data_IF_477149742099
#
_entry.id   IF_477149742099
#
_cell.length_a   1.000
_cell.length_b   1.000
_cell.length_c   1.000
_cell.angle_alpha   90.00
_cell.angle_beta   90.00
_cell.angle_gamma   90.00
#
_symmetry.space_group_name_H-M   'P 1'
#
loop_
_entity.id
_entity.type
_entity.pdbx_description
1 polymer ?
#
# COMPACT_ATOMS: atom_id res chain seq x y z
N UNK A 1 25.34 5.97 -18.40
CA UNK A 1 25.60 4.63 -17.98
C UNK A 1 25.76 5.06 -16.25
N UNK A 2 25.35 5.13 -15.80
CA UNK A 2 25.55 4.85 -14.03
C UNK A 2 26.84 3.97 -13.62
N UNK A 3 27.94 4.78 -13.03
CA UNK A 3 28.93 3.82 -12.49
C UNK A 3 28.78 4.09 -10.65
N UNK A 4 28.65 2.57 -10.22
CA UNK A 4 28.32 3.00 -8.82
C UNK A 4 29.98 3.05 -8.02
N UNK A 5 29.98 3.79 -7.19
CA UNK A 5 31.82 3.99 -6.84
C UNK A 5 31.23 3.59 -5.18
N UNK A 6 30.43 3.60 -4.32
CA UNK A 6 30.54 2.84 -3.33
C UNK A 6 28.29 3.04 -2.69
N UNK A 7 28.74 2.12 -1.49
CA UNK A 7 27.03 2.38 -1.51
C UNK A 7 27.38 2.33 0.53
N UNK A 8 26.72 2.70 0.78
CA UNK A 8 26.31 3.02 1.98
C UNK A 8 25.10 3.28 2.76
N UNK A 9 24.30 2.89 3.74
CA UNK A 9 23.06 3.16 5.10
C UNK A 9 23.13 3.80 5.78
N UNK A 10 22.13 3.93 6.86
CA UNK A 10 22.08 4.91 7.53
C UNK A 10 20.19 4.39 8.31
N UNK A 11 20.39 5.10 9.67
CA UNK A 11 18.94 4.59 9.90
C UNK A 11 18.11 6.00 10.35
N UNK A 12 17.26 6.53 10.00
CA UNK A 12 16.09 7.62 9.89
C UNK A 12 14.58 7.12 10.65
N UNK A 13 14.08 8.09 10.68
CA UNK A 13 13.18 7.85 11.49
C UNK A 13 11.46 8.45 10.59
N UNK A 14 10.76 7.06 10.63
CA UNK A 14 9.46 7.15 9.74
C UNK A 14 8.32 8.27 10.07
N UNK A 15 6.87 8.56 9.63
CA UNK A 15 6.35 9.49 10.26
C UNK A 15 5.93 9.42 11.55
N UNK A 16 5.96 7.69 12.15
CA UNK A 16 5.84 7.11 13.74
C UNK A 16 6.46 7.33 13.95
N UNK A 17 8.01 7.63 14.26
CA UNK A 17 9.08 7.89 14.82
C UNK A 17 9.54 6.48 15.11
N UNK A 18 9.57 5.43 14.50
CA UNK A 18 10.09 4.27 14.37
C UNK A 18 10.85 4.10 13.19
N UNK A 19 12.46 3.19 13.72
CA UNK A 19 13.38 3.40 12.84
C UNK A 19 13.08 3.02 11.44
N UNK A 20 13.35 3.26 10.32
CA UNK A 20 13.83 2.94 9.00
C UNK A 20 15.09 3.27 8.52
N UNK A 21 15.82 2.72 6.96
CA UNK A 21 16.69 2.50 6.42
C UNK A 21 16.77 3.67 5.25
N UNK A 22 17.53 4.35 5.60
CA UNK A 22 17.70 5.37 4.20
C UNK A 22 19.03 4.64 3.88
N UNK A 23 19.17 4.61 2.35
CA UNK A 23 20.25 4.22 1.78
C UNK A 23 21.05 5.24 0.84
N UNK A 24 22.49 5.35 0.38
CA UNK A 24 23.05 6.25 -0.25
C UNK A 24 24.00 5.81 -1.02
N UNK A 25 23.91 6.04 -2.04
CA UNK A 25 25.12 5.47 -3.19
C UNK A 25 25.70 7.07 -3.80
N UNK A 26 27.02 6.91 -3.99
CA UNK A 26 27.90 7.89 -4.56
C UNK A 26 28.20 6.74 -6.20
N UNK A 27 27.92 7.57 -6.94
CA UNK A 27 27.91 7.56 -8.76
C UNK A 27 29.06 8.20 -9.58
N UNK A 28 29.38 8.32 -10.50
CA UNK A 28 29.80 9.15 -11.63
C UNK A 28 28.83 10.54 -12.45
N UNK A 29 27.72 10.26 -11.70
CA UNK A 29 27.07 11.66 -12.02
C UNK A 29 26.40 12.28 -10.30
N UNK A 30 26.79 11.71 -9.13
CA UNK A 30 26.15 12.52 -8.29
C UNK A 30 26.35 11.49 -6.90
N UNK A 31 25.64 11.99 -5.62
CA UNK A 31 25.43 11.17 -4.77
C UNK A 31 23.26 11.31 -4.46
N UNK A 32 23.39 9.50 -4.62
CA UNK A 32 21.67 9.21 -4.67
C UNK A 32 21.44 8.69 -3.19
N UNK A 33 20.11 8.65 -2.64
CA UNK A 33 19.32 8.35 -2.07
C UNK A 33 18.15 7.94 -1.82
N UNK A 34 17.81 7.51 -1.07
CA UNK A 34 16.44 6.85 -1.13
C UNK A 34 16.33 5.70 0.46
N UNK A 35 14.84 5.94 0.75
CA UNK A 35 14.58 5.42 2.06
C UNK A 35 12.89 4.13 2.03
N UNK A 36 13.31 3.29 2.96
CA UNK A 36 11.87 2.78 2.46
C UNK A 36 11.16 3.26 3.69
N UNK A 37 9.56 2.77 3.09
CA UNK A 37 8.87 2.95 5.14
C UNK A 37 8.78 1.74 5.69
N UNK A 38 7.72 1.85 6.74
CA UNK A 38 7.54 0.56 7.70
C UNK A 38 5.93 0.37 7.31
N UNK A 39 5.76 -0.64 7.51
CA UNK A 39 4.10 -1.60 7.72
C UNK A 39 3.73 -1.36 9.49
N UNK A 40 2.99 -0.63 9.99
CA UNK A 40 2.31 -1.32 11.11
C UNK A 40 1.95 -2.89 11.13
N UNK A 41 1.21 -3.30 10.20
CA UNK A 41 0.37 -5.11 10.10
C UNK A 41 1.68 -5.02 9.05
N UNK A 42 1.93 -6.19 9.24
CA UNK A 42 2.62 -7.24 8.16
C UNK A 42 2.17 -8.27 7.57
N UNK A 43 1.37 -8.21 6.67
CA UNK A 43 1.10 -9.97 6.00
C UNK A 43 1.89 -10.87 6.42
N UNK A 44 1.39 -12.27 6.71
CA UNK A 44 1.75 -13.42 7.07
C UNK A 44 3.10 -14.06 6.01
N UNK A 45 2.74 -13.43 4.64
CA UNK A 45 3.40 -13.70 3.26
C UNK A 45 4.13 -12.67 3.02
N UNK A 46 4.90 -11.34 3.40
CA UNK A 46 5.43 -10.61 3.22
C UNK A 46 6.74 -10.92 3.80
N UNK A 47 7.91 -9.89 2.44
CA UNK A 47 8.99 -10.57 2.62
C UNK A 47 9.84 -9.59 4.19
N UNK A 48 10.47 -10.11 4.74
CA UNK A 48 11.41 -9.65 5.42
C UNK A 48 11.91 -8.37 5.63
N UNK A 49 11.28 -7.26 6.08
CA UNK A 49 12.26 -5.42 5.94
C UNK A 49 13.88 -5.46 6.28
N UNK A 50 14.16 -6.69 6.98
CA UNK A 50 15.38 -6.32 7.34
C UNK A 50 15.83 -8.14 7.30
N UNK A 51 16.71 -8.41 6.79
CA UNK A 51 17.43 -10.15 7.07
C UNK A 51 17.77 -10.54 8.09
N UNK A 52 17.99 -9.90 9.09
CA UNK A 52 18.34 -9.95 10.99
C UNK A 52 17.44 -8.53 11.42
N UNK A 53 18.00 -7.62 11.32
CA UNK A 53 16.91 -6.30 11.88
C UNK A 53 17.95 -5.17 11.53
N UNK A 54 17.71 -3.62 11.47
CA UNK A 54 18.03 -3.04 10.44
C UNK A 54 19.64 -2.94 10.55
N UNK A 55 20.04 -2.88 11.75
CA UNK A 55 21.60 -2.33 12.03
C UNK A 55 22.48 -3.62 11.40
N UNK A 56 22.12 -5.16 11.25
CA UNK A 56 22.70 -5.99 10.44
C UNK A 56 22.59 -5.57 8.80
N UNK A 57 21.45 -4.82 7.77
CA UNK A 57 21.31 -5.01 6.80
C UNK A 57 22.35 -3.57 6.51
N UNK A 58 22.34 -2.73 7.47
CA UNK A 58 23.31 -1.40 7.37
C UNK A 58 24.90 -1.44 7.23
N UNK A 59 25.39 -2.75 8.10
CA UNK A 59 26.93 -2.91 8.03
C UNK A 59 27.12 -3.91 6.66
N UNK A 60 26.06 -4.99 6.41
CA UNK A 60 26.14 -5.70 5.51
C UNK A 60 26.31 -5.01 4.41
N UNK A 61 25.64 -3.80 4.03
CA UNK A 61 25.76 -2.75 2.43
C UNK A 61 26.95 -2.34 2.63
N UNK A 62 27.62 -1.81 4.15
CA UNK A 62 28.70 -1.14 3.59
C UNK A 62 29.55 -2.35 3.57
N UNK A 63 29.85 -3.55 4.16
CA UNK A 63 30.76 -4.43 4.01
C UNK A 63 31.15 -4.83 2.25
N UNK A 64 29.58 -4.69 1.95
CA UNK A 64 29.61 -4.80 0.31
C UNK A 64 29.90 -4.09 -0.71
N UNK A 65 29.69 -3.00 -0.26
CA UNK A 65 30.34 -2.14 -0.91
C UNK A 65 31.58 -1.74 -2.43
N UNK A 66 32.34 -2.44 -1.67
CA UNK A 66 33.48 -2.76 -2.62
C UNK A 66 32.56 -3.69 -3.95
N UNK A 67 31.98 -4.48 -3.59
CA UNK A 67 30.82 -5.38 -4.69
C UNK A 67 30.42 -4.29 -5.80
N UNK A 68 30.20 -3.20 -5.67
CA UNK A 68 29.38 -2.53 -6.41
C UNK A 68 30.18 -2.11 -7.03
N UNK A 69 31.27 -1.20 -6.88
CA UNK A 69 32.51 -0.76 -7.23
C UNK A 69 32.56 -0.91 -8.89
N UNK A 70 32.28 0.11 -9.80
CA UNK A 70 32.72 -0.35 -11.09
C UNK A 70 31.30 -0.97 -11.61
N UNK A 71 30.29 -1.42 -10.81
CA UNK A 71 29.03 -1.59 -11.76
C UNK A 71 28.66 -0.62 -12.54
N UNK A 72 28.17 -0.97 -13.85
CA UNK A 72 27.60 -0.48 -15.03
C UNK A 72 25.99 -0.77 -15.17
N UNK A 73 25.12 0.75 -14.74
CA UNK A 73 23.58 0.34 -14.89
C UNK A 73 22.84 1.76 -15.88
N UNK A 74 22.47 1.10 -17.55
CA UNK A 74 22.08 1.39 -18.20
C UNK A 74 20.69 2.02 -18.31
N UNK A 75 19.99 0.68 -17.92
CA UNK A 75 18.63 0.43 -17.80
C UNK A 75 17.66 -0.50 -16.27
N UNK A 76 16.16 -0.15 -16.77
CA UNK A 76 15.92 -0.49 -15.76
C UNK A 76 15.89 -2.02 -15.27
N UNK A 77 16.48 -3.12 -16.00
CA UNK A 77 16.76 -4.38 -16.26
C UNK A 77 18.24 -4.78 -15.21
N UNK A 78 19.04 -4.03 -14.91
CA UNK A 78 20.10 -4.14 -14.78
C UNK A 78 20.32 -3.81 -13.34
N UNK A 79 18.92 -3.67 -12.37
CA UNK A 79 18.78 -3.48 -11.47
C UNK A 79 19.33 -5.18 -10.85
N UNK A 80 18.84 -6.02 -11.94
CA UNK A 80 19.55 -7.94 -11.69
C UNK A 80 20.49 -7.89 -11.04
N UNK A 81 21.17 -7.17 -11.82
CA UNK A 81 23.02 -7.16 -10.99
C UNK A 81 23.19 -7.02 -9.54
N UNK A 82 22.21 -6.32 -9.03
CA UNK A 82 22.76 -5.15 -7.95
C UNK A 82 21.78 -5.95 -6.93
N UNK A 83 20.70 -6.82 -7.67
CA UNK A 83 19.75 -8.06 -6.59
C UNK A 83 20.64 -9.41 -6.45
N UNK A 84 21.61 -9.64 -7.75
CA UNK A 84 22.65 -10.36 -7.46
C UNK A 84 23.62 -10.40 -6.42
N UNK A 85 24.10 -9.28 -6.39
CA UNK A 85 25.58 -8.96 -5.21
C UNK A 85 24.40 -8.80 -3.56
N UNK A 86 23.11 -8.85 -3.63
CA UNK A 86 22.54 -8.50 -2.12
C UNK A 86 21.72 -10.26 -2.21
N UNK A 87 21.94 -10.69 -3.06
CA UNK A 87 21.08 -11.54 -2.56
C UNK A 87 21.22 -12.56 -1.41
N UNK A 88 19.97 -12.85 -1.02
CA UNK A 88 19.47 -13.33 0.83
C UNK A 88 20.41 -12.84 1.78
N UNK A 89 21.34 -11.44 1.55
CA UNK A 89 21.71 -10.54 2.59
C UNK A 89 21.29 -9.62 2.90
N UNK A 90 20.14 -9.36 2.32
CA UNK A 90 19.48 -8.41 2.96
C UNK A 90 17.67 -8.03 3.12
N UNK A 91 17.58 -7.45 3.76
CA UNK A 91 15.89 -7.86 4.03
C UNK A 91 14.59 -6.42 2.52
N UNK A 92 14.02 -6.80 2.56
CA UNK A 92 12.90 -6.13 1.45
C UNK A 92 12.79 -4.33 1.67
N UNK A 93 13.17 -4.07 2.71
CA UNK A 93 13.18 -2.27 2.90
C UNK A 93 14.61 -2.08 2.20
N UNK A 94 15.63 -2.69 2.41
CA UNK A 94 16.95 -2.21 2.15
C UNK A 94 17.08 -2.40 0.99
N UNK A 95 16.62 -3.37 0.08
CA UNK A 95 16.51 -3.58 -1.55
C UNK A 95 15.89 -2.49 -2.33
N UNK A 96 14.90 -2.45 -1.68
CA UNK A 96 13.49 -1.23 -1.91
C UNK A 96 14.55 -0.02 -2.41
N UNK A 97 15.08 0.60 -0.97
CA UNK A 97 15.55 1.70 -0.52
C UNK A 97 17.05 1.16 -1.93
N UNK A 98 17.55 0.72 -1.94
CA UNK A 98 19.05 0.54 -2.87
C UNK A 98 18.50 0.68 -4.30
N UNK A 99 17.26 -0.12 -4.99
CA UNK A 99 17.44 -0.23 -6.39
C UNK A 99 16.53 1.40 -6.56
N UNK A 100 16.09 1.81 -5.28
CA UNK A 100 15.56 3.20 -5.58
C UNK A 100 16.08 4.32 -5.76
N UNK A 101 17.19 4.57 -5.07
CA UNK A 101 18.42 4.96 -5.18
C UNK A 101 19.65 4.92 -6.50
N UNK A 102 19.51 3.91 -7.40
CA UNK A 102 20.18 3.42 -8.55
C UNK A 102 18.93 4.03 -9.26
N UNK A 103 17.90 3.68 -9.28
CA UNK A 103 16.84 4.39 -10.32
C UNK A 103 16.80 5.74 -10.59
N UNK A 104 17.02 6.66 -9.24
CA UNK A 104 17.36 8.30 -9.07
C UNK A 104 18.92 8.60 -9.75
N UNK A 105 19.72 7.32 -9.53
CA UNK A 105 20.71 7.96 -10.59
C UNK A 105 20.69 8.04 -11.78
N UNK A 106 20.34 6.91 -12.37
CA UNK A 106 19.87 6.69 -13.85
C UNK A 106 19.07 7.75 -14.40
N UNK A 107 18.36 8.28 -13.59
CA UNK A 107 16.99 9.46 -14.36
C UNK A 107 17.51 10.50 -14.58
N UNK A 108 18.97 10.95 -13.32
CA UNK A 108 19.22 11.92 -13.63
C UNK A 108 20.43 12.06 -14.77
N UNK A 109 21.25 11.14 -14.75
CA UNK A 109 22.23 10.79 -16.12
C UNK A 109 21.43 10.84 -17.33
N UNK A 110 20.47 9.86 -17.82
CA UNK A 110 19.32 10.03 -18.84
C UNK A 110 18.55 11.34 -19.03
N UNK A 111 18.74 12.04 -18.17
CA UNK A 111 17.97 13.80 -18.12
C UNK A 111 16.59 13.09 -17.97
N UNK A 112 16.19 12.65 -17.44
CA UNK A 112 14.79 11.47 -17.22
C UNK A 112 13.93 11.69 -15.84
N UNK A 113 12.69 11.70 -16.06
CA UNK A 113 12.10 11.28 -14.72
C UNK A 113 12.58 9.76 -14.19
N UNK A 114 11.98 9.43 -13.36
CA UNK A 114 12.45 7.73 -13.13
C UNK A 114 10.94 6.95 -13.40
N UNK A 115 9.76 7.78 -13.72
CA UNK A 115 8.54 6.92 -14.07
C UNK A 115 8.93 6.42 -15.41
N UNK A 116 10.07 7.52 -16.31
CA UNK A 116 10.38 7.24 -18.07
C UNK A 116 11.04 6.18 -17.83
N UNK A 117 12.05 5.91 -17.68
CA UNK A 117 13.15 4.87 -17.17
C UNK A 117 11.91 3.43 -17.06
N UNK A 118 10.70 3.79 -16.74
CA UNK A 118 9.77 2.29 -16.65
C UNK A 118 8.95 2.08 -17.84
N UNK A 119 8.37 3.43 -17.92
CA UNK A 119 7.44 3.38 -19.08
C UNK A 119 7.36 4.84 -19.72
N UNK A 120 8.05 5.27 -20.93
CA UNK A 120 8.69 6.28 -21.57
C UNK A 120 7.08 6.94 -21.90
N UNK A 121 5.92 6.39 -22.21
CA UNK A 121 4.96 6.70 -22.87
C UNK A 121 4.05 6.24 -21.68
N UNK A 122 3.96 6.49 -20.29
CA UNK A 122 3.32 6.73 -19.45
C UNK A 122 2.06 8.05 -19.72
N UNK A 123 0.84 7.85 -19.75
CA UNK A 123 0.21 9.39 -19.80
C UNK A 123 -1.07 8.96 -18.79
N UNK A 124 -1.38 8.06 -18.49
CA UNK A 124 -2.91 7.79 -17.28
C UNK A 124 -1.81 8.27 -15.70
N UNK A 125 -3.16 9.17 -15.01
CA UNK A 125 -2.88 9.45 -13.85
C UNK A 125 -3.73 8.39 -13.10
N UNK A 126 -3.02 7.61 -12.06
CA UNK A 126 -3.94 6.78 -11.27
C UNK A 126 -4.94 8.21 -10.29
N UNK A 127 -6.21 6.99 -10.25
CA UNK A 127 -7.47 8.20 -9.25
C UNK A 127 -7.19 7.65 -8.13
N UNK A 128 -7.17 9.20 -7.25
CA UNK A 128 -6.58 8.67 -5.89
C UNK A 128 -7.84 8.52 -4.64
N UNK A 129 -7.25 7.22 -3.78
CA UNK A 129 -7.81 6.90 -2.76
C UNK A 129 -7.60 7.15 -1.52
N UNK A 130 -8.31 8.58 -0.65
CA UNK A 130 -7.82 8.42 0.53
C UNK A 130 -8.33 8.13 1.73
N UNK A 131 -7.79 7.94 2.30
CA UNK A 131 -8.23 7.77 3.74
C UNK A 131 -8.90 8.64 4.64
N UNK A 132 -10.43 8.53 4.93
CA UNK A 132 -11.50 9.56 5.29
C UNK A 132 -11.34 9.08 6.91
N UNK A 133 -12.03 8.27 7.39
CA UNK A 133 -12.22 7.84 8.70
C UNK A 133 -11.38 6.09 8.81
N UNK A 134 -10.45 6.05 10.05
CA UNK A 134 -9.74 5.37 10.33
C UNK A 134 -10.35 4.62 11.64
N UNK A 135 -10.19 3.41 11.81
CA UNK A 135 -10.65 2.17 12.84
C UNK A 135 -9.59 1.48 12.92
N UNK A 136 -9.87 0.35 13.23
CA UNK A 136 -9.16 -1.17 13.69
C UNK A 136 -7.71 -0.91 13.88
N UNK A 137 -6.34 -1.31 14.00
CA UNK A 137 -5.47 -1.36 14.13
C UNK A 137 -4.87 -0.02 14.43
N UNK A 138 -4.80 1.19 12.91
CA UNK A 138 -4.52 2.14 12.40
C UNK A 138 -5.29 2.85 13.88
N UNK A 139 -6.72 3.31 14.27
CA UNK A 139 -6.80 3.61 15.58
C UNK A 139 -6.33 3.07 16.38
N UNK A 140 -5.59 4.07 17.57
CA UNK A 140 -4.77 3.74 18.52
C UNK A 140 -5.77 3.22 19.75
N UNK A 141 -4.75 2.45 20.43
CA UNK A 141 -4.87 1.88 21.41
C UNK A 141 -6.56 2.93 22.62
N UNK A 142 -6.67 3.16 22.74
CA UNK A 142 -7.34 4.19 23.91
C UNK A 142 -8.50 4.36 23.68
N UNK A 143 -9.08 4.18 22.57
CA UNK A 143 -10.34 4.66 22.15
C UNK A 143 -11.47 3.00 22.26
N UNK A 144 -11.70 3.07 23.66
CA UNK A 144 -12.68 1.77 24.26
C UNK A 144 -13.85 1.74 23.15
N UNK A 145 -14.22 2.39 22.10
CA UNK A 145 -14.95 2.35 20.67
C UNK A 145 -14.46 2.79 19.73
N UNK A 146 -14.59 2.63 18.66
CA UNK A 146 -14.22 2.27 17.00
C UNK A 146 -14.62 1.47 16.09
N UNK A 147 -14.54 1.99 15.06
CA UNK A 147 -14.45 1.16 13.87
C UNK A 147 -14.19 -0.08 14.00
N UNK A 148 -14.52 -1.31 13.87
CA UNK A 148 -13.58 -2.45 13.30
C UNK A 148 -12.81 -2.36 11.92
N UNK A 149 -13.49 -1.99 11.24
CA UNK A 149 -12.73 -2.20 9.64
C UNK A 149 -11.51 -0.85 9.84
N UNK A 150 -10.62 -1.43 8.93
CA UNK A 150 -9.21 -0.39 9.31
C UNK A 150 -9.51 0.68 8.85
N UNK A 151 -10.14 1.28 7.35
CA UNK A 151 -10.17 2.49 6.67
C UNK A 151 -11.95 2.30 6.23
N UNK A 152 -11.94 3.66 6.15
CA UNK A 152 -13.05 4.22 5.22
C UNK A 152 -12.76 5.10 4.42
N UNK A 153 -13.14 4.57 3.02
CA UNK A 153 -12.14 5.58 1.64
C UNK A 153 -13.08 6.27 0.69
N UNK A 154 -12.57 7.26 0.39
CA UNK A 154 -12.93 8.42 -0.64
C UNK A 154 -12.56 8.20 -1.61
N UNK A 155 -12.85 8.25 -2.74
CA UNK A 155 -12.74 7.83 -3.94
C UNK A 155 -13.10 8.63 -5.22
N UNK A 156 -12.64 10.36 -5.37
CA UNK A 156 -13.56 11.31 -6.24
C UNK A 156 -12.76 10.98 -7.68
N UNK A 157 -13.12 11.26 -8.47
CA UNK A 157 -13.54 10.86 -10.24
C UNK A 157 -13.42 12.21 -10.87
N UNK A 158 -12.28 13.12 -10.58
CA UNK A 158 -12.35 14.17 -11.03
C UNK A 158 -11.56 14.45 -12.36
N UNK A 159 -11.35 14.98 -13.24
CA UNK A 159 -10.54 15.49 -14.11
C UNK A 159 -8.67 15.42 -14.28
N UNK A 160 -8.61 15.64 -13.18
CA UNK A 160 -6.89 16.12 -12.82
C UNK A 160 -6.64 15.64 -11.62
N UNK A 161 -5.32 15.18 -10.91
CA UNK A 161 -4.90 14.39 -9.66
C UNK A 161 -5.23 15.50 -8.96
N UNK A 162 -4.79 16.98 -9.29
CA UNK A 162 -5.03 18.18 -8.77
C UNK A 162 -6.62 18.39 -8.09
N UNK A 163 -7.35 18.05 -8.87
CA UNK A 163 -8.95 18.41 -8.54
C UNK A 163 -9.35 17.17 -7.62
N UNK A 164 -9.05 15.68 -7.86
CA UNK A 164 -9.44 14.86 -7.14
C UNK A 164 -8.76 15.00 -5.74
N UNK A 165 -7.42 15.71 -5.17
CA UNK A 165 -6.79 16.40 -4.10
C UNK A 165 -7.66 17.21 -3.61
N UNK A 166 -8.04 18.36 -4.40
CA UNK A 166 -9.25 19.00 -3.89
C UNK A 166 -10.09 18.39 -3.01
N UNK A 167 -10.69 17.75 -3.99
CA UNK A 167 -11.95 17.14 -3.91
C UNK A 167 -11.98 16.29 -2.50
N UNK A 168 -10.85 15.71 -2.64
CA UNK A 168 -10.61 14.50 -1.07
C UNK A 168 -10.92 15.42 -0.19
N UNK A 169 -9.56 16.68 0.23
CA UNK A 169 -9.81 17.68 0.98
C UNK A 169 -11.05 17.99 1.67
N UNK A 170 -11.88 18.44 0.60
CA UNK A 170 -13.44 18.91 0.45
C UNK A 170 -14.47 17.95 1.35
N UNK A 171 -14.39 16.84 0.76
CA UNK A 171 -15.02 15.32 1.90
C UNK A 171 -14.85 15.35 2.96
N UNK A 172 -13.21 14.94 2.96
CA UNK A 172 -12.96 14.97 4.26
C UNK A 172 -13.29 16.30 5.62
N UNK A 173 -12.94 17.45 5.19
CA UNK A 173 -13.78 18.54 5.48
C UNK A 173 -14.98 18.48 6.14
N UNK A 174 -15.72 17.96 5.28
CA UNK A 174 -17.44 17.94 5.89
C UNK A 174 -17.62 16.85 6.21
N UNK A 175 -16.68 15.87 5.98
CA UNK A 175 -16.86 14.57 7.09
C UNK A 175 -16.60 15.39 8.84
N UNK A 176 -15.39 16.07 8.58
CA UNK A 176 -14.95 16.25 10.38
C UNK A 176 -16.23 17.10 11.10
N UNK A 177 -17.14 17.59 9.86
CA UNK A 177 -18.65 18.75 10.70
C UNK A 177 -19.51 17.65 10.72
N UNK A 178 -19.89 16.07 10.02
CA UNK A 178 -20.60 15.64 10.14
C UNK A 178 -20.08 14.65 11.56
N UNK A 179 -19.11 14.32 11.89
CA UNK A 179 -18.82 13.61 12.84
C UNK A 179 -18.75 14.62 14.10
N UNK A 180 -18.76 15.52 14.19
CA UNK A 180 -18.85 16.31 15.55
C UNK A 180 -20.20 16.39 15.69
N UNK A 181 -21.17 16.36 14.79
CA UNK A 181 -22.98 16.47 15.14
C UNK A 181 -23.20 14.84 15.68
N UNK A 182 -22.94 13.71 14.43
CA UNK A 182 -23.37 12.72 15.00
C UNK A 182 -22.50 11.84 15.77
N UNK A 183 -21.85 12.12 16.16
CA UNK A 183 -20.60 11.65 16.98
C UNK A 183 -20.24 12.26 18.79
N UNK A 184 -20.99 12.13 19.26
CA UNK A 184 -20.86 12.65 20.52
C UNK A 184 -19.60 12.47 21.20
N UNK A 185 -18.53 11.87 21.20
CA UNK A 185 -16.98 11.38 21.70
C UNK A 185 -16.37 11.79 20.14
N UNK A 186 -16.71 12.58 19.35
CA UNK A 186 -15.77 12.92 18.32
C UNK A 186 -14.81 13.65 18.94
N UNK A 187 -13.55 13.41 19.14
CA UNK A 187 -12.48 14.76 19.89
C UNK A 187 -11.43 15.20 18.74
N UNK A 188 -11.77 15.62 17.89
CA UNK A 188 -11.46 16.04 16.40
C UNK A 188 -9.66 15.59 16.06
N UNK A 189 -9.38 13.70 16.92
CA UNK A 189 -8.17 13.58 16.59
C UNK A 189 -8.15 12.75 15.01
N UNK A 190 -6.98 12.66 14.81
CA UNK A 190 -6.24 11.60 13.41
C UNK A 190 -5.50 10.76 13.97
N UNK A 191 -5.64 9.61 12.88
CA UNK A 191 -5.01 8.50 13.30
C UNK A 191 -3.58 8.78 12.57
N UNK A 192 -2.72 7.72 12.75
CA UNK A 192 -1.42 7.76 11.86
C UNK A 192 -1.63 7.89 10.33
N UNK A 193 -2.42 7.56 9.81
CA UNK A 193 -2.64 7.96 8.29
C UNK A 193 -3.49 9.19 7.90
N UNK A 194 -3.61 10.32 8.49
CA UNK A 194 -3.96 11.77 8.81
C UNK A 194 -6.04 11.51 8.74
N UNK A 195 -6.48 9.97 8.97
CA UNK A 195 -7.92 10.40 9.20
C UNK A 195 -8.48 10.38 10.38
N UNK A 196 -9.76 10.75 10.33
CA UNK A 196 -10.36 11.19 11.17
C UNK A 196 -10.47 9.78 12.72
N UNK A 197 -10.42 9.87 13.75
CA UNK A 197 -11.05 8.91 14.50
C UNK A 197 -12.22 9.27 14.99
N UNK A 198 -13.10 8.25 14.87
CA UNK A 198 -14.54 7.94 15.82
C UNK A 198 -14.49 6.93 16.28
N UNK A 199 -15.47 6.99 16.69
CA UNK A 199 -15.93 5.92 17.99
C UNK A 199 -17.46 5.41 17.98
N UNK A 200 -18.32 5.58 16.69
CA UNK A 200 -18.63 5.12 15.27
C UNK A 200 -18.88 3.46 14.81
N UNK A 201 -20.01 2.91 14.78
CA UNK A 201 -19.22 1.31 14.04
C UNK A 201 -19.37 1.91 12.86
N UNK A 202 -19.31 0.72 12.12
CA UNK A 202 -19.01 0.54 10.45
C UNK A 202 -20.28 1.13 9.91
N UNK A 203 -21.73 1.09 10.12
CA UNK A 203 -23.07 1.16 9.16
C UNK A 203 -22.90 2.85 9.61
N UNK A 204 -22.56 3.07 11.13
CA UNK A 204 -23.21 4.66 11.37
C UNK A 204 -21.91 5.53 10.19
N UNK A 205 -20.73 4.77 10.04
CA UNK A 205 -19.45 5.75 9.46
C UNK A 205 -19.80 5.31 7.81
N UNK A 206 -20.76 4.42 7.43
CA UNK A 206 -21.05 4.08 5.73
C UNK A 206 -22.01 5.57 5.85
N UNK A 207 -22.90 5.39 6.76
CA UNK A 207 -24.16 6.34 6.81
C UNK A 207 -23.91 8.20 6.71
N UNK A 208 -22.92 8.12 6.82
CA UNK A 208 -21.79 9.88 7.29
C UNK A 208 -21.39 9.81 5.73
N UNK A 209 -20.89 8.46 5.18
CA UNK A 209 -20.52 9.07 3.75
C UNK A 209 -21.28 8.67 2.66
N UNK A 210 -22.18 8.11 2.26
CA UNK A 210 -22.55 7.97 1.41
C UNK A 210 -23.21 8.72 0.44
N UNK A 211 -23.45 9.95 1.12
CA UNK A 211 -24.54 10.94 0.22
C UNK A 211 -23.70 12.31 0.03
N UNK A 212 -22.04 11.56 0.16
CA UNK A 212 -21.05 13.00 0.10
C UNK A 212 -20.73 13.51 -1.66
N UNK A 213 -21.41 12.34 -2.39
CA UNK A 213 -20.89 12.45 -3.85
C UNK A 213 -19.86 12.45 -4.51
N UNK A 214 -19.66 11.43 -3.95
CA UNK A 214 -18.35 10.58 -3.87
C UNK A 214 -18.25 9.11 -3.99
N UNK A 215 -17.51 8.37 -4.88
CA UNK A 215 -17.49 6.79 -4.79
C UNK A 215 -16.93 6.49 -3.24
N UNK A 216 -17.11 5.40 -2.33
CA UNK A 216 -16.56 5.31 -1.26
C UNK A 216 -16.16 3.59 -1.18
N UNK A 217 -15.77 3.51 -0.17
CA UNK A 217 -14.83 2.46 -0.17
C UNK A 217 -14.20 1.85 1.07
N UNK A 218 -14.03 0.55 1.64
CA UNK A 218 -13.47 0.52 2.75
C UNK A 218 -12.30 -0.84 2.77
N UNK A 219 -11.69 -0.33 3.86
CA UNK A 219 -10.31 -1.75 3.92
C UNK A 219 -10.62 -2.20 5.53
N UNK A 220 -11.10 -3.38 4.79
CA UNK A 220 -11.93 -4.08 6.27
C UNK A 220 -10.40 -4.73 7.23
N UNK A 221 -9.53 -5.01 6.39
CA UNK A 221 -8.63 -5.91 7.06
C UNK A 221 -9.06 -7.16 8.01
N UNK A 222 -9.20 -7.64 7.49
CA UNK A 222 -10.40 -9.03 8.04
C UNK A 222 -9.36 -10.02 9.22
N UNK A 223 -8.58 -10.23 8.36
CA UNK A 223 -7.27 -10.74 9.05
C UNK A 223 -7.06 -10.69 10.47
N UNK A 224 -7.21 -9.36 10.56
CA UNK A 224 -6.46 -8.69 11.91
C UNK A 224 -7.45 -9.10 13.18
N UNK A 225 -8.70 -9.27 12.30
CA UNK A 225 -10.02 -9.60 13.64
C UNK A 225 -10.54 -11.15 13.96
N UNK A 226 -10.03 -11.76 12.58
CA UNK A 226 -10.26 -13.25 12.72
C UNK A 226 -9.58 -14.04 13.40
N UNK A 227 -10.07 -14.77 14.29
CA UNK A 227 -9.37 -16.09 15.33
C UNK A 227 -10.35 -17.09 15.23
N UNK A 228 -9.83 -18.37 15.30
CA UNK A 228 -10.67 -19.69 15.46
C UNK A 228 -11.48 -20.09 14.88
N UNK A 229 -11.21 -19.29 13.72
CA UNK A 229 -12.64 -19.00 12.66
C UNK A 229 -13.88 -18.42 12.84
N UNK A 230 -13.40 -17.28 13.16
CA UNK A 230 -14.57 -16.53 13.00
C UNK A 230 -14.22 -15.10 12.97
N UNK A 231 -14.96 -14.00 12.64
CA UNK A 231 -14.66 -12.58 13.04
C UNK A 231 -15.35 -11.83 14.22
N UNK A 232 -14.18 -11.76 15.13
CA UNK A 232 -14.58 -10.69 16.19
C UNK A 232 -14.45 -9.47 16.54
N UNK A 233 -15.80 -8.94 16.28
CA UNK A 233 -16.17 -7.55 16.26
C UNK A 233 -16.05 -7.12 17.29
N UNK A 234 -16.02 -5.70 17.79
CA UNK A 234 -15.53 -4.89 19.59
C UNK A 234 -16.55 -3.84 19.39
N UNK A 235 -16.93 -3.47 18.04
CA UNK A 235 -18.26 -2.69 18.06
C UNK A 235 -19.18 -2.88 16.99
N UNK A 236 -20.35 -3.42 17.10
CA UNK A 236 -20.79 -4.19 18.69
C UNK A 236 -19.99 -5.18 19.15
N UNK A 237 -19.65 -5.56 20.07
CA UNK A 237 -19.53 -7.00 20.80
C UNK A 237 -20.01 -7.97 19.48
N UNK A 238 -19.37 -9.11 19.11
CA UNK A 238 -19.96 -10.20 18.24
C UNK A 238 -19.33 -10.87 17.52
N UNK A 239 -18.99 -12.18 17.22
CA UNK A 239 -19.06 -12.75 16.45
C UNK A 239 -19.74 -13.40 15.15
N UNK A 240 -18.93 -13.42 14.41
CA UNK A 240 -19.61 -13.72 12.57
C UNK A 240 -18.34 -15.26 11.94
N UNK A 241 -19.31 -16.43 11.88
CA UNK A 241 -18.98 -17.44 10.83
C UNK A 241 -17.73 -16.76 9.87
N UNK A 242 -17.82 -17.12 8.34
CA UNK A 242 -17.39 -16.88 7.27
C UNK A 242 -18.69 -16.94 6.32
N UNK A 243 -19.67 -17.78 6.46
CA UNK A 243 -20.89 -17.65 6.07
C UNK A 243 -21.84 -16.00 6.04
N UNK A 244 -21.75 -15.83 7.46
CA UNK A 244 -22.24 -14.75 8.24
C UNK A 244 -21.32 -13.20 8.25
N UNK A 245 -19.92 -13.42 7.74
CA UNK A 245 -19.38 -12.28 7.14
C UNK A 245 -19.71 -12.26 5.58
N UNK A 246 -19.54 -13.36 4.95
CA UNK A 246 -19.82 -13.22 3.84
C UNK A 246 -21.12 -11.84 3.42
N UNK A 247 -22.15 -12.74 4.37
CA UNK A 247 -23.67 -12.09 4.04
C UNK A 247 -23.69 -10.68 4.47
N UNK A 248 -22.60 -10.64 5.82
CA UNK A 248 -22.51 -8.89 6.22
C UNK A 248 -21.78 -8.06 5.28
N UNK A 249 -20.86 -8.89 4.75
CA UNK A 249 -20.43 -7.61 3.54
C UNK A 249 -20.99 -7.28 2.23
N UNK A 250 -21.36 -8.69 1.90
CA UNK A 250 -22.65 -8.51 0.66
C UNK A 250 -23.57 -7.58 0.92
N UNK A 251 -23.86 -6.95 2.05
CA UNK A 251 -25.26 -6.50 2.58
C UNK A 251 -24.89 -5.29 2.96
N UNK A 252 -23.25 -4.80 3.31
CA UNK A 252 -22.64 -3.84 3.07
C UNK A 252 -22.33 -3.21 1.66
N UNK A 253 -22.48 -3.89 1.12
CA UNK A 253 -21.70 -3.42 -0.67
C UNK A 253 -23.05 -2.82 -1.08
N UNK A 254 -24.24 -3.92 -1.16
CA UNK A 254 -26.06 -3.32 -1.58
C UNK A 254 -26.22 -2.48 -0.81
N UNK A 255 -26.18 -2.08 0.19
CA UNK A 255 -26.57 -0.86 1.08
C UNK A 255 -26.08 0.38 0.64
N UNK A 256 -24.68 0.25 1.08
CA UNK A 256 -24.05 1.64 0.26
C UNK A 256 -23.44 2.15 -0.85
N UNK A 257 -23.95 1.19 -1.85
CA UNK A 257 -23.38 1.24 -3.32
C UNK A 257 -21.63 0.97 -3.36
N UNK A 258 -20.91 0.60 -2.07
CA UNK A 258 -19.79 0.61 -2.19
C UNK A 258 -18.62 0.14 -2.94
N UNK A 259 -18.15 1.19 -3.67
CA UNK A 259 -17.24 0.75 -5.55
C UNK A 259 -15.81 -0.24 -4.76
N UNK A 260 -15.48 -0.31 -3.63
CA UNK A 260 -13.68 -0.38 -3.21
C UNK A 260 -13.83 -1.21 -2.32
N UNK A 261 -13.63 -2.82 -2.00
CA UNK A 261 -13.68 -3.39 -0.86
C UNK A 261 -12.00 -3.94 -0.94
N UNK A 262 -11.30 -3.42 0.24
CA UNK A 262 -9.87 -4.60 0.34
C UNK A 262 -10.59 -5.55 0.89
N UNK A 263 -9.53 -6.54 1.24
CA UNK A 263 -9.50 -7.41 2.63
C UNK A 263 -10.98 -8.12 3.33
N UNK A 264 -11.94 -8.59 2.97
CA UNK A 264 -13.35 -8.86 3.22
C UNK A 264 -13.77 -9.72 3.97
N UNK A 265 -11.71 -10.79 3.74
CA UNK A 265 -11.74 -11.76 4.56
C UNK A 265 -10.32 -11.71 4.95
N UNK A 266 -10.32 -12.75 5.67
CA UNK A 266 -8.87 -13.61 6.32
C UNK A 266 -7.89 -13.96 4.45
N UNK A 267 -6.64 -13.87 5.35
CA UNK A 267 -5.72 -13.26 3.72
C UNK A 267 -5.31 -14.91 3.44
N UNK A 268 -6.29 -16.16 3.51
CA UNK A 268 -6.08 -17.22 2.88
C UNK A 268 -7.37 -17.85 2.45
N UNK A 269 -8.60 -17.11 2.35
CA UNK A 269 -10.06 -17.33 1.99
C UNK A 269 -10.62 -16.96 0.58
N UNK A 270 -9.44 -17.23 0.05
CA UNK A 270 -9.23 -16.91 -1.54
C UNK A 270 -10.96 -17.50 -2.46
N UNK A 271 -11.66 -18.35 -1.80
CA UNK A 271 -13.01 -18.44 -2.06
C UNK A 271 -14.19 -17.80 -1.88
N UNK A 272 -14.16 -17.04 -0.54
CA UNK A 272 -15.12 -16.15 0.08
C UNK A 272 -14.73 -15.08 -1.12
N UNK A 273 -13.05 -14.54 -1.30
CA UNK A 273 -13.06 -13.59 -2.24
C UNK A 273 -14.06 -13.97 -3.42
N UNK A 274 -13.46 -14.86 -3.94
CA UNK A 274 -14.12 -15.51 -5.16
C UNK A 274 -15.35 -15.16 -5.84
N UNK A 275 -16.14 -15.85 -4.81
CA UNK A 275 -17.91 -15.67 -4.69
C UNK A 275 -18.23 -14.21 -4.41
N UNK A 276 -17.50 -13.65 -3.25
CA UNK A 276 -17.84 -12.20 -3.54
C UNK A 276 -17.73 -11.63 -4.83
N UNK A 277 -16.56 -11.73 -5.71
CA UNK A 277 -15.79 -10.99 -6.99
C UNK A 277 -16.87 -11.35 -7.65
N UNK A 278 -17.92 -12.49 -7.83
CA UNK A 278 -18.60 -13.45 -8.72
C UNK A 278 -20.49 -12.46 -8.03
N UNK A 279 -20.45 -12.62 -7.04
CA UNK A 279 -21.75 -11.71 -6.61
C UNK A 279 -21.67 -10.03 -7.11
N UNK A 280 -20.93 -9.54 -6.65
CA UNK A 280 -20.64 -8.47 -6.86
C UNK A 280 -19.38 -7.28 -8.01
N UNK A 281 -19.85 -8.05 -9.33
CA UNK A 281 -18.41 -7.59 -10.06
C UNK A 281 -18.44 -6.56 -10.70
N UNK A 282 -19.42 -5.67 -10.17
CA UNK A 282 -19.20 -4.09 -10.22
C UNK A 282 -18.35 -3.07 -9.46
N UNK A 283 -17.89 -3.91 -8.44
CA UNK A 283 -17.24 -3.26 -6.84
C UNK A 283 -15.99 -4.16 -7.57
N UNK A 284 -14.70 -3.40 -6.99
CA UNK A 284 -12.96 -3.64 -6.79
C UNK A 284 -13.39 -4.20 -5.55
N UNK A 285 -12.90 -6.05 -5.60
CA UNK A 285 -12.53 -6.75 -4.73
C UNK A 285 -11.18 -6.75 -4.66
N UNK A 286 -10.47 -6.19 -3.88
CA UNK A 286 -9.11 -6.07 -3.76
C UNK A 286 -8.31 -6.37 -2.39
N UNK A 287 -7.67 -7.25 -2.73
CA UNK A 287 -6.18 -7.86 -2.56
C UNK A 287 -5.01 -7.13 -1.53
N UNK A 288 -5.27 -6.75 -0.31
CA UNK A 288 -3.65 -6.71 0.32
C UNK A 288 -3.41 -7.79 0.65
N UNK A 289 -3.60 -7.94 2.02
CA UNK A 289 -3.04 -8.84 2.88
C UNK A 289 -2.87 -10.22 1.78
N UNK A 290 -4.17 -10.65 1.03
CA UNK A 290 -4.25 -11.87 0.63
C UNK A 290 -3.33 -11.94 -0.63
N UNK A 291 -2.40 -10.42 -1.40
CA UNK A 291 -1.71 -11.20 -2.02
C UNK A 291 0.19 -10.53 -1.98
N UNK A 292 0.04 -9.73 -0.75
CA UNK A 292 1.54 -9.14 -0.20
C UNK A 292 2.29 -9.07 -1.34
N UNK A 293 2.10 -8.46 -2.48
CA UNK A 293 3.18 -7.72 -3.26
C UNK A 293 3.73 -9.19 -3.80
N UNK A 294 3.35 -10.39 -3.97
CA UNK A 294 3.47 -11.42 -4.21
C UNK A 294 3.27 -12.44 -5.24
N UNK A 295 4.13 -12.68 -6.21
CA UNK A 295 4.00 -13.33 -7.55
C UNK A 295 3.29 -14.35 -7.33
N UNK A 296 3.57 -15.33 -6.52
CA UNK A 296 2.79 -16.85 -6.50
C UNK A 296 1.22 -16.74 -5.61
N UNK A 297 1.20 -15.79 -5.05
CA UNK A 297 -0.10 -15.58 -4.34
C UNK A 297 -0.89 -14.58 -5.36
N UNK A 298 -0.41 -14.00 -6.02
CA UNK A 298 -1.31 -13.21 -7.22
C UNK A 298 -1.61 -14.04 -8.41
N UNK A 299 -0.90 -15.12 -8.56
CA UNK A 299 -1.06 -16.08 -9.74
C UNK A 299 -2.25 -17.28 -9.03
N UNK A 300 -2.35 -17.31 -7.82
CA UNK A 300 -3.24 -18.22 -7.02
C UNK A 300 -4.34 -17.44 -6.91
N UNK A 301 -4.48 -15.99 -6.94
CA UNK A 301 -5.94 -15.31 -7.59
C UNK A 301 -6.28 -14.79 -8.52
N UNK A 302 -5.00 -14.85 -9.36
CA UNK A 302 -5.74 -15.33 -10.79
C UNK A 302 -7.01 -16.61 -11.12
N UNK A 303 -6.09 -17.35 -11.01
CA UNK A 303 -6.78 -19.10 -11.06
C UNK A 303 -7.48 -19.10 -10.47
N UNK A 304 -8.21 -18.52 -9.51
CA UNK A 304 -9.23 -18.62 -8.54
C UNK A 304 -10.25 -17.76 -8.60
N UNK A 305 -9.98 -16.72 -9.61
CA UNK A 305 -10.83 -15.35 -9.78
C UNK A 305 -11.02 -14.72 -8.61
N UNK A 306 -10.22 -14.23 -7.72
CA UNK A 306 -10.54 -14.25 -6.67
C UNK A 306 -11.04 -12.68 -6.25
N UNK A 307 -9.72 -11.79 -7.02
CA UNK A 307 -9.83 -10.44 -6.63
C UNK A 307 -9.92 -9.86 -8.08
N UNK A 308 -10.23 -8.09 -8.85
CA UNK A 308 -10.67 -7.75 -9.75
C UNK A 308 -9.59 -6.12 -9.69
N UNK A 309 -8.88 -6.10 -8.13
CA UNK A 309 -7.77 -5.34 -7.86
C UNK A 309 -6.61 -5.79 -6.66
N UNK A 310 -5.56 -5.38 -7.25
CA UNK A 310 -4.29 -6.03 -6.03
C UNK A 310 -4.01 -4.46 -5.61
N UNK A 311 -3.44 -4.48 -4.04
CA UNK A 311 -2.55 -3.67 -3.61
C UNK A 311 -1.02 -3.92 -4.41
N UNK A 312 -0.19 -2.86 -4.27
CA UNK A 312 1.10 -3.08 -4.69
C UNK A 312 1.90 -1.92 -3.82
N UNK A 313 2.65 -2.61 -3.07
CA UNK A 313 2.84 -2.25 -1.81
C UNK A 313 4.68 -2.59 -1.97
N UNK A 314 5.49 -1.72 -2.95
CA UNK A 314 6.96 -2.03 -3.60
C UNK A 314 7.60 -2.85 -2.16
N UNK A 315 7.65 -2.31 -1.29
CA UNK A 315 8.87 -2.79 0.06
C UNK A 315 8.07 -4.09 0.72
N UNK A 316 7.17 -4.53 0.41
CA UNK A 316 6.89 -5.77 0.95
C UNK A 316 7.71 -6.98 0.07
N UNK A 317 7.97 -6.49 -1.50
CA UNK A 317 8.68 -7.58 -2.02
C UNK A 317 10.12 -6.97 -1.98
N UNK A 318 10.75 -5.70 -2.25
CA UNK A 318 12.22 -5.17 -2.09
C UNK A 318 12.36 -5.05 -3.53
N UNK A 319 12.24 -5.98 -4.08
CA UNK A 319 12.32 -5.98 -5.80
C UNK A 319 11.68 -5.13 -6.83
N UNK A 320 11.26 -4.00 -7.34
CA UNK A 320 11.73 -3.85 -8.53
C UNK A 320 11.67 -3.98 -9.77
N UNK A 321 11.89 -5.24 -9.97
CA UNK A 321 11.84 -5.77 -10.47
C UNK A 321 10.25 -7.20 -10.90
N UNK A 322 10.61 -7.59 -9.86
CA UNK A 322 9.35 -8.55 -9.30
C UNK A 322 7.63 -7.77 -9.31
N UNK A 323 7.82 -6.38 -8.27
CA UNK A 323 7.34 -5.44 -8.71
C UNK A 323 6.55 -5.21 -10.13
N UNK A 324 7.48 -4.86 -11.17
CA UNK A 324 7.29 -5.15 -12.65
C UNK A 324 6.20 -6.20 -12.71
N UNK A 325 6.89 -7.42 -12.63
CA UNK A 325 6.15 -8.57 -13.20
C UNK A 325 5.02 -8.72 -12.63
N UNK A 326 4.84 -8.45 -11.63
CA UNK A 326 3.34 -8.33 -10.43
C UNK A 326 2.17 -7.51 -11.36
N UNK A 327 2.70 -6.15 -11.73
CA UNK A 327 2.13 -5.60 -12.40
C UNK A 327 1.43 -6.00 -13.98
N UNK A 328 2.82 -6.60 -14.19
CA UNK A 328 2.53 -6.98 -16.20
C UNK A 328 1.64 -8.02 -15.94
N UNK A 329 1.39 -9.18 -15.24
CA UNK A 329 0.86 -10.06 -14.62
C UNK A 329 -0.86 -9.29 -14.29
N UNK A 330 -0.80 -8.83 -13.50
CA UNK A 330 -2.36 -8.15 -12.94
C UNK A 330 -2.90 -7.44 -14.14
N UNK A 331 -2.11 -6.85 -15.15
CA UNK A 331 -2.40 -5.93 -16.18
C UNK A 331 -2.69 -7.13 -17.83
N UNK A 332 -2.60 -8.20 -17.11
CA UNK A 332 -2.46 -9.16 -18.76
C UNK A 332 -3.78 -9.90 -17.89
N UNK A 333 -3.86 -10.02 -17.44
CA UNK A 333 -5.44 -10.15 -16.16
C UNK A 333 -6.56 -9.57 -16.03
N UNK A 334 -6.70 -8.33 -16.47
CA UNK A 334 -7.37 -7.26 -16.25
C UNK A 334 -7.55 -6.80 -14.86
N UNK A 335 -6.65 -7.51 -14.00
CA UNK A 335 -6.73 -6.86 -12.17
C UNK A 335 -6.34 -5.26 -12.45
N UNK A 336 -6.86 -4.68 -11.80
CA UNK A 336 -6.83 -3.35 -11.95
C UNK A 336 -5.35 -3.14 -10.43
N UNK A 337 -4.65 -2.20 -10.57
CA UNK A 337 -3.54 -2.27 -9.79
C UNK A 337 -3.59 -1.14 -8.79
N UNK A 338 -3.48 -0.83 -7.73
CA UNK A 338 -3.19 0.09 -6.47
C UNK A 338 -1.97 0.03 -5.89
N UNK A 339 -1.42 0.98 -6.29
CA UNK A 339 -0.03 1.35 -5.44
C UNK A 339 -0.75 2.09 -4.01
N UNK A 340 0.10 2.05 -3.37
CA UNK A 340 -0.33 2.50 -1.51
C UNK A 340 0.86 2.40 -0.95
N UNK A 341 0.64 3.75 -0.28
CA UNK A 341 1.88 4.53 1.33
C UNK A 341 1.45 2.97 2.15
N UNK A 342 2.19 3.04 2.55
CA UNK A 342 2.87 1.92 4.62
C UNK A 342 2.24 3.10 5.37
N UNK A 343 1.70 2.65 6.82
CA UNK A 343 1.60 3.65 7.81
C UNK A 343 2.36 4.44 8.31
N UNK A 344 3.70 3.95 8.27
CA UNK A 344 4.95 4.69 8.49
C UNK A 344 5.60 4.84 6.89
N UNK A 345 5.61 6.18 6.98
CA UNK A 345 5.92 6.44 5.59
C UNK A 345 7.57 7.50 6.14
N UNK A 346 8.06 7.81 4.77
CA UNK A 346 9.37 8.75 4.84
C UNK A 346 8.85 10.06 4.04
N UNK A 347 10.48 11.15 3.50
CA UNK A 347 10.03 12.25 2.79
C UNK A 347 10.41 11.78 1.47
N UNK A 348 10.14 10.26 1.46
CA UNK A 348 10.42 9.42 -0.13
C UNK A 348 9.35 9.38 -1.20
N UNK A 349 9.88 9.88 -2.41
CA UNK A 349 8.56 10.60 -3.36
C UNK A 349 8.56 9.24 -4.34
N UNK A 350 9.56 8.22 -4.43
CA UNK A 350 9.55 7.47 -5.16
C UNK A 350 8.14 6.52 -6.08
N UNK A 351 7.65 6.54 -4.46
CA UNK A 351 5.90 5.78 -4.83
C UNK A 351 5.32 6.32 -5.98
N UNK A 352 5.33 7.53 -6.22
CA UNK A 352 4.79 8.23 -6.98
C UNK A 352 5.28 7.85 -8.52
N UNK A 353 6.44 7.80 -8.24
CA UNK A 353 6.96 7.65 -9.53
C UNK A 353 6.74 6.62 -10.15
N UNK A 354 6.81 5.24 -9.42
CA UNK A 354 6.62 3.99 -9.49
C UNK A 354 5.53 3.80 -10.12
N UNK A 355 3.86 3.90 -9.18
CA UNK A 355 2.61 4.12 -10.01
C UNK A 355 2.27 4.70 -11.10
N UNK A 356 2.83 5.58 -11.26
CA UNK A 356 2.79 6.19 -12.87
C UNK A 356 3.15 5.75 -13.66
N UNK A 357 4.95 5.43 -13.95
CA UNK A 357 5.39 4.40 -14.64
C UNK A 357 4.72 3.04 -14.64
N UNK A 358 4.36 2.50 -13.49
CA UNK A 358 3.86 1.30 -13.69
C UNK A 358 2.07 1.53 -14.10
N UNK A 359 1.64 2.48 -14.67
CA UNK A 359 0.36 2.91 -14.97
C UNK A 359 -0.80 2.27 -13.99
N UNK A 360 -0.60 2.28 -12.51
CA UNK A 360 -1.60 2.29 -11.63
C UNK A 360 -2.83 2.66 -12.09
N UNK A 361 -3.63 1.89 -11.67
CA UNK A 361 -4.87 2.48 -11.87
C UNK A 361 -5.61 3.46 -10.45
N UNK A 362 -5.37 3.04 -9.82
CA UNK A 362 -5.39 3.78 -8.69
C UNK A 362 -4.01 3.81 -7.15
N UNK A 363 -4.04 4.96 -6.82
CA UNK A 363 -2.88 5.50 -5.15
C UNK A 363 -4.00 5.80 -4.45
N UNK A 364 -3.38 5.24 -3.26
CA UNK A 364 -4.16 5.35 -2.15
C UNK A 364 -2.83 5.61 -1.12
N UNK A 365 -3.17 6.50 -0.31
CA UNK A 365 -2.04 7.59 0.28
C UNK A 365 -3.31 8.67 1.03
#
# INVERSE_FOLDING_TARGET
MVVIKSVSAKSIFDSRKERTILVSIKTNVGEFRASAPNGKSTGKYEQKPYRKDLRGDIKTLKQFSGYFSGDEIEKFEDLRRVEDIVDRHVGANTLFALESAILKALAKEKKKEVWQLINPNAKKFPRLVGNCIGGGKHSGSDSKKKPDFQEFLIIPNMKSVKENQKKNKEVKDEVRYLLKIKDDKFENRRNDEDAWQASLNEKEVLDILKDLGVAIGVDIASSSFHKKKKYNYQNPVLQRTREEQFSYISNLIKNFSLFYIEDPFEEEDFESFSALLKKHPDSLIVGDDLVVTNEKKLKKAIEEKSINAIIVKPNQNGSLLQVRNICEAAKKHGIKIVFSHRSGETMENILSDLAFGFQADFFKC
#
